data_IF_375344528855
#
_entry.id   IF_375344528855
#
_cell.length_a   1.000
_cell.length_b   1.000
_cell.length_c   1.000
_cell.angle_alpha   90.00
_cell.angle_beta   90.00
_cell.angle_gamma   90.00
#
_symmetry.space_group_name_H-M   'P 1'
#
loop_
_entity.id
_entity.type
_entity.pdbx_description
1 polymer ?
#
# COMPACT_ATOMS: atom_id res chain seq x y z
N UNK A 1 6.98 -9.31 15.29
CA UNK A 1 7.79 -8.71 13.98
C UNK A 1 6.88 -9.17 13.02
N UNK A 2 7.06 -8.57 11.94
CA UNK A 2 5.82 -7.86 10.90
C UNK A 2 4.98 -6.70 10.90
N UNK A 3 5.15 -5.53 11.08
CA UNK A 3 4.94 -5.02 9.86
C UNK A 3 3.54 -4.01 9.64
N UNK A 4 3.13 -3.12 9.53
CA UNK A 4 4.16 -1.60 9.33
C UNK A 4 3.38 0.29 9.59
N UNK A 5 3.37 0.06 11.15
CA UNK A 5 2.97 1.74 11.11
C UNK A 5 4.29 1.88 11.54
N UNK A 6 4.93 1.98 9.84
CA UNK A 6 6.55 2.73 9.72
C UNK A 6 6.38 4.20 9.24
N UNK A 7 5.44 4.86 9.77
CA UNK A 7 6.59 6.26 9.87
C UNK A 7 8.06 5.90 9.73
N UNK A 8 8.90 5.47 9.43
CA UNK A 8 10.52 5.41 9.43
C UNK A 8 10.57 6.72 9.04
N UNK A 9 10.78 7.48 9.43
CA UNK A 9 11.78 8.61 9.24
C UNK A 9 13.45 8.20 8.04
N UNK A 10 12.88 8.03 7.27
CA UNK A 10 13.63 7.61 6.14
C UNK A 10 14.20 8.68 5.73
N UNK A 11 15.08 9.29 5.82
CA UNK A 11 15.87 10.31 5.01
C UNK A 11 15.59 9.59 3.18
N UNK A 12 14.98 10.58 2.63
CA UNK A 12 14.66 10.43 1.37
C UNK A 12 16.40 9.82 0.42
N UNK A 13 17.36 9.98 0.82
CA UNK A 13 18.91 9.29 0.54
C UNK A 13 18.74 7.72 0.67
N UNK A 14 17.86 7.09 1.29
CA UNK A 14 18.19 5.66 1.99
C UNK A 14 17.50 5.35 0.96
N UNK A 15 16.04 5.20 0.07
CA UNK A 15 15.70 4.71 -0.61
C UNK A 15 16.26 4.74 -1.80
N UNK A 16 16.13 3.44 -2.92
CA UNK A 16 16.66 2.92 -3.84
C UNK A 16 15.90 3.46 -4.66
N UNK A 17 16.21 4.00 -5.83
CA UNK A 17 15.66 4.85 -6.82
C UNK A 17 14.74 6.04 -6.52
N UNK A 18 15.15 6.48 -5.27
CA UNK A 18 13.96 7.50 -4.80
C UNK A 18 12.58 7.08 -4.62
N UNK A 19 12.09 6.07 -4.46
CA UNK A 19 11.12 5.13 -4.59
C UNK A 19 9.79 5.97 -3.12
N UNK A 20 10.71 7.00 -2.81
CA UNK A 20 9.61 7.37 -1.85
C UNK A 20 8.91 9.06 -2.16
N UNK A 21 7.73 9.32 -1.95
CA UNK A 21 6.86 10.35 -2.23
C UNK A 21 6.05 11.08 -1.01
N UNK A 22 6.40 12.58 -1.43
CA UNK A 22 6.61 13.11 0.09
C UNK A 22 4.94 14.12 -0.22
N UNK A 23 4.25 13.76 0.87
CA UNK A 23 3.14 13.93 1.93
C UNK A 23 3.05 14.61 2.42
N UNK A 24 2.61 16.30 2.28
CA UNK A 24 3.05 17.28 3.12
C UNK A 24 4.77 17.28 3.77
N UNK A 25 4.83 17.00 5.29
CA UNK A 25 6.35 17.09 6.22
C UNK A 25 7.20 15.69 5.79
N UNK A 26 6.24 14.63 5.67
CA UNK A 26 7.02 12.96 5.51
C UNK A 26 6.55 12.44 4.38
N UNK A 27 8.23 11.50 3.90
CA UNK A 27 7.71 10.70 2.96
C UNK A 27 7.49 9.01 3.29
N UNK A 28 6.76 8.69 2.72
CA UNK A 28 5.82 7.43 2.21
C UNK A 28 5.88 6.66 1.05
N UNK A 29 5.80 5.67 1.03
CA UNK A 29 5.69 4.42 0.07
C UNK A 29 4.07 4.31 -0.68
N UNK A 30 3.89 4.06 -1.27
CA UNK A 30 2.77 3.25 -1.65
C UNK A 30 2.25 2.24 -1.50
N UNK A 31 1.13 1.85 -0.88
CA UNK A 31 0.59 0.91 -0.29
C UNK A 31 -0.44 0.41 -1.60
N UNK A 32 -0.57 -1.30 -1.53
CA UNK A 32 -1.20 -1.60 -2.25
C UNK A 32 -0.93 -3.04 -2.94
N UNK A 33 0.41 -3.56 -2.67
CA UNK A 33 1.07 -4.73 -2.81
C UNK A 33 0.63 -5.72 -1.75
N UNK A 34 -0.31 -5.96 -2.04
CA UNK A 34 -1.11 -7.11 -0.82
C UNK A 34 -0.48 -8.24 -0.58
N UNK A 35 0.04 -9.20 -1.88
CA UNK A 35 0.54 -9.95 -2.16
C UNK A 35 2.17 -10.34 -1.74
N UNK A 36 2.90 -8.93 -1.75
CA UNK A 36 4.37 -9.05 -1.49
C UNK A 36 4.93 -8.96 -2.62
N UNK A 37 4.32 -9.22 -3.77
CA UNK A 37 5.24 -9.40 -5.26
C UNK A 37 6.04 -8.69 -5.43
N UNK A 38 6.08 -7.36 -4.67
CA UNK A 38 7.46 -6.24 -5.22
C UNK A 38 6.46 -5.14 -6.47
N UNK A 39 4.99 -5.69 -6.49
CA UNK A 39 4.01 -4.38 -7.70
C UNK A 39 2.69 -4.38 -6.59
N UNK A 40 1.72 -3.09 -7.31
CA UNK A 40 0.66 -2.90 -7.08
C UNK A 40 0.09 -3.33 -8.69
N UNK A 41 -0.65 -4.16 -8.79
CA UNK A 41 -1.05 -5.00 -9.57
C UNK A 41 -2.53 -5.45 -9.99
N UNK A 42 -3.11 -6.31 -11.11
CA UNK A 42 -4.56 -6.75 -10.39
C UNK A 42 -4.15 -7.90 -9.66
N UNK A 43 -3.40 -8.88 -9.62
CA UNK A 43 -3.49 -9.90 -8.53
C UNK A 43 -3.32 -9.44 -7.02
N UNK A 44 -3.50 -8.03 -6.59
CA UNK A 44 -3.78 -7.07 -5.55
C UNK A 44 -4.77 -7.08 -5.44
N UNK A 45 -5.67 -6.63 -6.21
CA UNK A 45 -7.16 -5.99 -6.82
C UNK A 45 -7.52 -6.80 -6.50
N UNK A 46 -7.50 -8.59 -7.12
CA UNK A 46 -8.31 -9.27 -6.34
C UNK A 46 -8.27 -9.53 -5.11
N UNK A 47 -8.07 -9.82 -4.32
CA UNK A 47 -7.59 -9.73 -3.02
C UNK A 47 -8.51 -8.72 -2.47
N UNK A 48 -8.17 -7.07 -2.60
CA UNK A 48 -8.59 -6.14 -2.18
C UNK A 48 -10.36 -6.45 -2.75
N UNK A 49 -10.74 -6.95 -3.58
CA UNK A 49 -11.89 -7.19 -4.43
C UNK A 49 -12.62 -7.91 -3.47
N UNK A 50 -12.07 -8.92 -3.05
CA UNK A 50 -12.93 -10.09 -2.24
C UNK A 50 -12.61 -9.64 -0.80
N UNK A 51 -11.75 -9.36 -0.01
CA UNK A 51 -12.00 -8.88 1.05
C UNK A 51 -12.81 -7.76 1.36
N UNK A 52 -13.18 -6.69 0.44
CA UNK A 52 -14.04 -5.44 0.33
C UNK A 52 -15.39 -6.11 0.27
N UNK A 53 -15.81 -7.32 -1.14
CA UNK A 53 -16.99 -7.86 -0.97
C UNK A 53 -17.41 -8.89 0.44
N UNK A 54 -16.18 -9.15 1.24
CA UNK A 54 -16.54 -9.85 2.65
C UNK A 54 -16.76 -9.09 3.79
N UNK A 55 -16.87 -7.47 3.79
CA UNK A 55 -16.52 -6.79 4.57
C UNK A 55 -15.55 -6.99 5.24
N UNK A 56 -14.45 -7.70 5.32
CA UNK A 56 -13.44 -7.71 6.07
C UNK A 56 -13.09 -6.00 6.87
N UNK A 57 -13.02 -6.23 8.41
CA UNK A 57 -12.88 -5.22 9.35
C UNK A 57 -11.96 -5.45 10.39
N UNK A 58 -10.94 -4.57 11.33
CA UNK A 58 -10.35 -5.28 11.71
C UNK A 58 -9.02 -4.69 11.65
N UNK A 59 -7.63 -4.32 12.93
CA UNK A 59 -6.68 -3.71 13.27
C UNK A 59 -5.26 -4.94 12.08
N UNK A 60 -4.57 -4.05 10.70
CA UNK A 60 -3.93 -4.59 10.34
C UNK A 60 -3.92 -5.50 9.43
N UNK A 61 -5.16 -5.28 8.45
CA UNK A 61 -5.30 -6.10 7.77
C UNK A 61 -4.22 -5.01 6.26
N UNK A 62 -4.08 -6.02 5.90
CA UNK A 62 -3.19 -5.75 4.38
C UNK A 62 -3.90 -4.85 3.39
N UNK A 63 -5.28 -5.52 3.10
CA UNK A 63 -6.33 -4.81 2.67
C UNK A 63 -6.31 -3.69 2.49
N UNK A 64 -6.28 -2.89 3.74
CA UNK A 64 -6.78 -1.82 4.62
C UNK A 64 -5.64 -0.71 4.30
N UNK A 65 -5.70 -0.06 2.94
CA UNK A 65 -4.78 0.78 2.33
C UNK A 65 -5.18 2.16 2.61
N UNK A 66 -6.19 2.19 3.32
CA UNK A 66 -6.13 4.16 4.03
C UNK A 66 -6.05 4.03 5.59
N UNK A 67 -6.01 2.64 6.02
CA UNK A 67 -5.93 2.34 7.70
C UNK A 67 -7.00 2.84 8.61
N UNK A 68 -8.23 2.73 8.14
CA UNK A 68 -9.65 2.90 8.90
C UNK A 68 -10.36 2.08 9.70
N UNK A 69 -9.49 0.70 9.48
CA UNK A 69 -9.84 -0.49 9.96
C UNK A 69 -11.18 -1.26 9.50
N UNK A 70 -11.37 -1.10 7.78
CA UNK A 70 -12.42 -1.64 7.19
C UNK A 70 -11.74 -1.47 5.48
N UNK A 71 -11.89 -2.71 5.10
CA UNK A 71 -12.01 -2.69 3.86
C UNK A 71 -12.93 -2.33 2.63
N UNK A 72 -13.07 -1.67 1.88
CA UNK A 72 -13.89 -0.81 1.40
C UNK A 72 -13.78 0.29 0.05
N UNK A 73 -14.95 0.43 -0.84
CA UNK A 73 -14.46 0.90 -1.61
C UNK A 73 -13.65 2.53 -1.48
N UNK A 74 -13.00 2.77 -0.78
CA UNK A 74 -12.41 3.98 -0.82
C UNK A 74 -11.03 3.36 -0.73
N UNK A 75 -10.36 2.25 -0.12
CA UNK A 75 -9.27 1.03 -0.30
C UNK A 75 -9.33 0.83 -1.50
N UNK A 76 -10.28 0.32 -2.62
CA UNK A 76 -10.20 0.26 -3.73
C UNK A 76 -9.82 1.06 -4.47
N UNK A 77 -10.29 2.48 -4.61
CA UNK A 77 -9.87 3.34 -5.05
C UNK A 77 -8.39 3.69 -4.98
N UNK A 78 -7.68 3.55 -4.02
CA UNK A 78 -6.70 3.54 -3.36
C UNK A 78 -5.71 2.52 -4.45
N UNK A 79 -5.77 1.21 -4.35
CA UNK A 79 -5.43 0.22 -5.06
C UNK A 79 -5.12 0.64 -6.30
N UNK A 80 -6.59 0.63 -7.12
CA UNK A 80 -6.44 1.15 -8.63
C UNK A 80 -5.62 2.62 -9.05
N UNK A 81 -5.62 3.54 -7.83
CA UNK A 81 -5.01 4.69 -8.74
C UNK A 81 -3.29 4.22 -8.64
N UNK A 82 -2.49 3.61 -7.20
CA UNK A 82 -1.56 2.63 -7.68
C UNK A 82 -1.14 1.56 -8.62
N UNK A 83 -1.94 0.88 -8.24
CA UNK A 83 -1.96 0.13 -10.08
C UNK A 83 -1.68 0.37 -11.25
N UNK A 84 -2.51 2.04 -11.50
CA UNK A 84 -2.62 2.48 -12.88
C UNK A 84 -1.12 3.50 -12.70
N UNK A 85 -0.47 3.55 -11.77
CA UNK A 85 0.63 4.17 -12.12
C UNK A 85 2.03 3.37 -12.32
N UNK A 86 1.50 2.22 -11.94
CA UNK A 86 2.59 1.06 -11.80
C UNK A 86 3.73 0.95 -10.64
N UNK A 87 2.75 1.19 -9.59
CA UNK A 87 3.72 1.34 -8.04
C UNK A 87 4.14 0.06 -7.94
N UNK A 88 5.74 0.01 -7.43
CA UNK A 88 6.15 -1.05 -7.14
C UNK A 88 7.57 -0.86 -6.30
N UNK A 89 8.68 -1.85 -6.04
CA UNK A 89 9.45 -2.02 -4.97
C UNK A 89 10.77 -2.03 -5.92
N UNK A 90 11.39 -0.77 -5.84
CA UNK A 90 13.06 -0.85 -6.64
C UNK A 90 13.72 -1.10 -5.51
N UNK A 91 14.65 -2.22 -5.88
CA UNK A 91 15.45 -2.85 -5.62
C UNK A 91 17.21 -2.54 -5.89
N UNK A 92 18.04 -2.84 -5.51
CA UNK A 92 19.46 -2.62 -5.63
C UNK A 92 20.10 -3.27 -7.13
#
# INVERSE_FOLDING_TARGET
MIQQFIILQLLYAQAYGNNLKLKGSKYCVYSGDINQSGFVDATDMSILDNDAYNLISGRFLPSDLNGDNIVDGADMSTGDNNSYIGAGVIKP
#
